data_IF_471607695614
#
_entry.id   IF_471607695614
#
_cell.length_a   1.000
_cell.length_b   1.000
_cell.length_c   1.000
_cell.angle_alpha   90.00
_cell.angle_beta   90.00
_cell.angle_gamma   90.00
#
_symmetry.space_group_name_H-M   'P 1'
#
loop_
_entity.id
_entity.type
_entity.pdbx_description
1 polymer ?
#
# COMPACT_ATOMS: atom_id res chain seq x y z
N UNK A 1 -3.62 3.89 -11.11
CA UNK A 1 -3.73 3.10 -9.84
C UNK A 1 -4.73 1.66 -9.96
N UNK A 2 -3.69 0.76 -9.92
CA UNK A 2 -4.05 -0.58 -10.11
C UNK A 2 -5.05 -1.22 -9.28
N UNK A 3 -6.10 -0.94 -9.82
CA UNK A 3 -7.29 -1.33 -8.88
C UNK A 3 -7.50 -2.82 -8.92
N UNK A 4 -7.22 -3.49 -7.97
CA UNK A 4 -7.48 -5.13 -7.89
C UNK A 4 -9.30 -5.21 -7.27
N UNK A 5 -9.67 -6.21 -8.05
CA UNK A 5 -11.21 -6.51 -8.01
C UNK A 5 -11.45 -7.33 -7.05
N UNK A 6 -12.15 -7.07 -6.14
CA UNK A 6 -12.87 -8.84 -5.39
C UNK A 6 -14.19 -8.94 -6.12
N UNK A 7 -14.30 -10.57 -6.16
CA UNK A 7 -15.71 -10.99 -6.32
C UNK A 7 -16.11 -11.98 -4.94
N UNK A 8 -17.25 -11.21 -5.16
CA UNK A 8 -18.50 -12.05 -3.72
C UNK A 8 -18.84 -13.10 -4.81
N UNK A 9 -18.60 -14.44 -3.91
CA UNK A 9 -19.41 -15.60 -4.14
C UNK A 9 -20.31 -15.76 -2.91
N UNK A 10 -21.71 -15.77 -3.23
CA UNK A 10 -22.75 -15.85 -2.48
C UNK A 10 -23.46 -17.14 -3.40
N UNK A 11 -22.68 -18.33 -2.84
CA UNK A 11 -23.52 -19.95 -2.52
C UNK A 11 -22.61 -20.74 -2.42
N UNK A 12 -23.52 -21.86 -1.19
CA UNK A 12 -22.56 -22.75 -0.86
C UNK A 12 -22.26 -23.84 -2.21
N UNK A 13 -21.43 -23.86 -2.96
CA UNK A 13 -20.61 -25.18 -3.39
C UNK A 13 -19.27 -24.84 -3.42
N UNK A 14 -18.23 -26.13 -3.06
CA UNK A 14 -16.91 -26.14 -3.06
C UNK A 14 -16.36 -25.56 -4.58
N UNK A 15 -15.83 -24.28 -4.94
CA UNK A 15 -14.88 -23.88 -5.94
C UNK A 15 -13.98 -23.99 -5.60
N UNK A 16 -13.16 -25.09 -6.35
CA UNK A 16 -11.78 -25.29 -5.93
C UNK A 16 -11.11 -24.18 -7.19
N UNK A 17 -11.14 -23.17 -6.86
CA UNK A 17 -10.10 -22.21 -6.75
C UNK A 17 -8.53 -22.55 -6.81
N UNK A 18 -8.02 -22.93 -7.37
CA UNK A 18 -6.36 -23.05 -7.71
C UNK A 18 -5.97 -21.52 -7.58
N UNK A 19 -5.32 -21.43 -6.43
CA UNK A 19 -5.08 -20.02 -6.09
C UNK A 19 -3.83 -19.37 -6.74
N UNK A 20 -2.74 -20.12 -6.81
CA UNK A 20 -1.93 -20.00 -8.20
C UNK A 20 -2.23 -19.59 -9.42
N UNK A 21 -3.19 -20.07 -10.04
CA UNK A 21 -3.84 -20.26 -11.18
C UNK A 21 -4.47 -18.64 -11.14
N UNK A 22 -5.39 -18.39 -10.36
CA UNK A 22 -5.53 -16.67 -9.92
C UNK A 22 -5.16 -15.60 -9.98
N UNK A 23 -3.25 -16.25 -9.23
CA UNK A 23 -2.90 -15.10 -9.00
C UNK A 23 -2.43 -14.80 -10.31
N UNK A 24 -1.56 -16.03 -10.76
CA UNK A 24 -0.94 -15.90 -12.42
C UNK A 24 -2.16 -15.42 -13.16
N UNK A 25 -3.04 -15.35 -13.19
CA UNK A 25 -4.25 -15.03 -14.52
C UNK A 25 -4.69 -13.34 -13.98
N UNK A 26 -4.11 -13.20 -12.36
CA UNK A 26 -4.77 -11.45 -12.38
C UNK A 26 -3.60 -10.35 -12.35
N UNK A 27 -3.10 -11.28 -11.25
CA UNK A 27 -1.63 -10.19 -11.39
C UNK A 27 -0.80 -9.95 -11.86
N UNK A 28 -0.26 -11.59 -12.56
CA UNK A 28 0.27 -12.48 -12.87
C UNK A 28 0.67 -11.79 -14.89
N UNK A 29 -0.80 -12.16 -15.07
CA UNK A 29 -0.93 -11.91 -16.54
C UNK A 29 -1.48 -10.04 -17.01
N UNK A 30 -1.11 -9.12 -16.11
CA UNK A 30 -1.04 -7.79 -16.28
C UNK A 30 0.10 -7.87 -16.87
N UNK A 31 0.35 -6.82 -18.52
CA UNK A 31 1.45 -6.44 -18.80
C UNK A 31 2.02 -5.18 -18.20
N UNK A 32 2.58 -5.37 -17.15
CA UNK A 32 2.63 -4.04 -16.06
C UNK A 32 3.84 -3.40 -16.98
N UNK A 33 4.80 -3.86 -17.89
CA UNK A 33 6.02 -3.37 -18.60
C UNK A 33 5.65 -2.65 -19.43
N UNK A 34 4.23 -2.45 -20.15
CA UNK A 34 3.55 -1.38 -21.30
C UNK A 34 3.06 -0.43 -20.50
N UNK A 35 2.19 -0.51 -18.76
CA UNK A 35 1.68 0.59 -18.28
C UNK A 35 2.77 0.65 -17.17
N UNK A 36 3.46 0.16 -16.51
CA UNK A 36 4.29 1.10 -15.65
C UNK A 36 5.59 1.27 -16.59
N UNK A 37 6.27 2.61 -16.48
CA UNK A 37 7.57 2.87 -16.39
C UNK A 37 8.60 3.38 -15.11
N UNK A 38 9.81 3.43 -15.40
CA UNK A 38 10.74 3.79 -14.24
C UNK A 38 10.33 5.32 -14.27
N UNK A 39 10.33 5.77 -12.50
CA UNK A 39 9.57 6.91 -11.87
C UNK A 39 11.04 7.42 -11.36
N UNK A 40 12.07 8.50 -11.52
CA UNK A 40 13.34 8.61 -11.01
C UNK A 40 13.02 9.80 -9.96
N UNK A 41 11.93 10.49 -9.94
CA UNK A 41 11.65 11.36 -9.03
C UNK A 41 10.81 11.01 -7.88
N UNK A 42 9.67 10.19 -8.25
CA UNK A 42 9.30 8.82 -7.02
C UNK A 42 10.19 8.62 -6.65
N UNK A 43 11.64 7.75 -7.60
CA UNK A 43 12.67 6.87 -6.70
C UNK A 43 13.06 8.39 -5.50
N UNK A 44 13.48 9.39 -6.04
CA UNK A 44 14.86 10.49 -5.52
C UNK A 44 13.59 11.04 -4.14
N UNK A 45 12.69 11.22 -4.23
CA UNK A 45 11.54 11.54 -3.23
C UNK A 45 11.36 10.41 -2.29
N UNK A 46 11.34 9.40 -2.20
CA UNK A 46 10.91 7.93 -1.22
C UNK A 46 12.55 8.12 -0.85
N UNK A 47 13.58 7.72 -1.58
CA UNK A 47 14.88 8.09 -1.14
C UNK A 47 15.54 9.53 -0.05
N UNK A 48 15.27 10.30 0.10
CA UNK A 48 15.22 11.55 0.60
C UNK A 48 14.29 11.63 1.81
N UNK A 49 13.75 10.72 1.96
CA UNK A 49 12.05 10.43 2.86
C UNK A 49 13.47 10.26 4.44
N UNK A 50 13.87 11.14 5.06
CA UNK A 50 13.99 11.27 6.76
C UNK A 50 13.30 10.23 7.28
N UNK A 51 13.15 8.79 7.36
CA UNK A 51 12.31 8.09 8.31
C UNK A 51 13.09 6.80 9.09
N UNK A 52 12.60 6.09 10.05
CA UNK A 52 13.58 5.30 10.83
C UNK A 52 13.00 3.95 9.68
N UNK A 53 11.77 3.72 9.15
CA UNK A 53 11.84 2.63 8.51
C UNK A 53 10.75 2.65 7.81
N UNK A 54 10.58 2.38 6.21
CA UNK A 54 10.06 2.38 4.91
C UNK A 54 9.53 0.91 4.63
N UNK A 55 8.18 1.02 4.78
CA UNK A 55 7.56 -0.77 4.78
C UNK A 55 6.06 -0.73 3.54
N UNK A 56 6.28 -1.30 2.58
CA UNK A 56 4.99 -2.07 1.76
C UNK A 56 4.25 -2.35 2.38
N UNK A 57 3.41 -1.84 2.14
CA UNK A 57 2.01 -2.85 2.84
C UNK A 57 0.61 -2.90 1.50
N UNK A 58 0.60 -3.86 0.80
CA UNK A 58 -0.20 -3.82 -0.57
C UNK A 58 -1.28 -5.47 0.12
N UNK A 59 -2.40 -5.38 -0.77
CA UNK A 59 -3.47 -6.43 -0.80
C UNK A 59 -3.11 -7.49 -1.90
N UNK A 60 -1.87 -6.92 -2.98
CA UNK A 60 -1.27 -7.59 -4.06
C UNK A 60 -1.14 -8.95 -3.35
N UNK A 61 -0.25 -10.12 -3.86
CA UNK A 61 0.67 -11.04 -3.84
C UNK A 61 2.09 -10.35 -3.99
N UNK A 62 2.76 -11.06 -3.20
CA UNK A 62 4.21 -11.00 -2.84
C UNK A 62 5.10 -10.55 -4.63
N UNK A 63 4.81 -11.63 -5.40
CA UNK A 63 5.24 -11.64 -6.89
C UNK A 63 4.91 -10.33 -7.94
N UNK A 64 3.86 -9.73 -7.63
CA UNK A 64 3.04 -9.14 -8.61
C UNK A 64 3.77 -7.66 -7.51
N UNK A 65 3.92 -7.52 -6.32
CA UNK A 65 4.57 -6.48 -5.74
C UNK A 65 5.63 -6.10 -5.57
N UNK A 66 6.46 -7.26 -5.98
CA UNK A 66 8.24 -6.97 -6.22
C UNK A 66 8.29 -7.16 -7.59
N UNK A 67 7.35 -7.06 -8.44
CA UNK A 67 7.35 -6.92 -9.91
C UNK A 67 6.89 -5.35 -10.21
N UNK A 68 5.87 -4.53 -9.62
CA UNK A 68 5.55 -3.76 -9.38
C UNK A 68 6.98 -2.61 -9.27
N UNK A 69 7.78 -2.91 -7.81
CA UNK A 69 8.27 -2.06 -7.49
C UNK A 69 9.36 -2.15 -8.45
N UNK A 70 9.62 -3.72 -9.08
CA UNK A 70 11.52 -3.40 -9.95
C UNK A 70 10.75 -2.60 -11.06
N UNK A 71 9.87 -2.66 -11.65
CA UNK A 71 9.47 -1.48 -13.21
C UNK A 71 10.10 -0.02 -13.12
N UNK A 72 8.92 -0.09 -11.52
CA UNK A 72 9.43 1.48 -11.12
C UNK A 72 10.86 2.02 -10.52
N UNK A 73 11.67 1.25 -10.43
CA UNK A 73 13.00 1.38 -9.68
C UNK A 73 12.94 1.56 -8.77
N UNK A 74 12.34 1.22 -7.61
CA UNK A 74 12.14 1.34 -6.27
C UNK A 74 12.33 0.38 -5.40
N UNK A 75 13.43 -0.90 -5.97
CA UNK A 75 14.42 -1.77 -5.44
C UNK A 75 15.28 -0.94 -4.19
N UNK A 76 15.21 -1.95 -3.27
CA UNK A 76 16.25 -1.32 -2.11
C UNK A 76 15.58 -0.07 -1.15
N UNK A 77 14.40 0.28 -1.40
CA UNK A 77 14.23 1.63 -0.82
C UNK A 77 13.19 1.36 0.53
N UNK A 78 12.60 -0.05 0.59
CA UNK A 78 12.19 -0.76 1.79
C UNK A 78 12.76 -1.84 2.28
N UNK A 79 12.60 -1.68 3.75
CA UNK A 79 12.93 -2.86 4.83
C UNK A 79 12.06 -3.75 4.79
N UNK A 80 10.92 -3.87 4.28
CA UNK A 80 9.92 -4.99 4.10
C UNK A 80 8.95 -5.06 3.16
N UNK A 81 7.79 -5.94 3.42
CA UNK A 81 6.52 -5.62 2.50
C UNK A 81 5.59 -6.61 3.45
N UNK A 82 4.28 -6.04 3.53
CA UNK A 82 3.23 -7.05 4.22
C UNK A 82 2.54 -6.78 3.15
N UNK A 83 1.64 -8.68 1.90
CA UNK A 83 1.56 -8.59 1.24
C UNK A 83 0.34 -9.16 1.64
N UNK A 84 -0.79 -9.31 0.79
CA UNK A 84 -1.89 -10.30 0.78
C UNK A 84 -1.47 -12.05 0.40
N UNK A 85 -0.89 -13.08 1.40
CA UNK A 85 -0.63 -14.35 1.20
C UNK A 85 -1.77 -15.34 1.02
N UNK A 86 -2.36 -15.16 -0.41
CA UNK A 86 -3.42 -15.88 -0.92
C UNK A 86 -3.17 -17.35 -0.95
N UNK A 87 -1.90 -18.12 -0.27
CA UNK A 87 -1.72 -19.14 -0.10
C UNK A 87 -2.24 -19.38 1.13
N UNK A 88 -2.87 -18.64 2.33
CA UNK A 88 -3.30 -19.21 3.68
C UNK A 88 -4.70 -19.20 3.43
N UNK A 89 -5.16 -20.05 3.93
CA UNK A 89 -6.83 -20.55 4.06
C UNK A 89 -7.72 -19.16 4.44
N UNK A 90 -6.95 -18.40 5.47
CA UNK A 90 -8.12 -17.08 5.60
C UNK A 90 -6.57 -15.61 5.67
N UNK A 91 -6.26 -15.59 4.86
CA UNK A 91 -5.65 -14.56 4.19
C UNK A 91 -6.35 -13.33 4.96
N UNK A 92 -5.41 -12.13 5.37
CA UNK A 92 -5.86 -11.07 5.65
C UNK A 92 -5.47 -10.28 4.82
N UNK A 93 -5.98 -9.24 4.16
CA UNK A 93 -5.76 -8.05 3.59
C UNK A 93 -6.17 -6.97 4.15
N UNK A 94 -5.91 -5.72 3.61
CA UNK A 94 -6.90 -4.25 3.88
C UNK A 94 -8.12 -4.29 3.40
N UNK A 95 -9.30 -3.35 3.85
CA UNK A 95 -9.00 -3.05 5.28
C UNK A 95 -9.31 -3.69 6.60
N UNK A 96 -9.14 -5.41 6.73
CA UNK A 96 -8.91 -5.73 7.91
C UNK A 96 -7.95 -5.26 8.60
N UNK A 97 -8.65 -4.81 10.18
CA UNK A 97 -7.82 -4.19 11.37
C UNK A 97 -6.83 -5.75 11.55
N UNK A 98 -6.56 -7.02 11.01
CA UNK A 98 -5.70 -7.40 11.48
C UNK A 98 -4.62 -7.66 10.73
N UNK A 99 -4.90 -6.93 9.66
CA UNK A 99 -3.81 -6.78 8.41
C UNK A 99 -3.30 -5.55 8.90
N UNK A 100 -3.55 -4.66 9.27
CA UNK A 100 -2.69 -3.90 9.98
C UNK A 100 -1.87 -3.67 11.28
N UNK A 101 -2.13 -4.87 12.09
CA UNK A 101 -1.16 -5.16 12.86
C UNK A 101 -0.85 -6.38 12.60
N UNK A 102 -1.27 -7.42 11.52
CA UNK A 102 -0.31 -7.83 11.06
C UNK A 102 1.39 -7.03 10.45
N UNK A 103 0.70 -5.88 9.58
CA UNK A 103 2.09 -5.16 9.11
C UNK A 103 2.87 -4.01 10.32
N UNK A 104 1.99 -3.61 11.28
CA UNK A 104 3.27 -3.11 12.65
C UNK A 104 4.12 -5.06 13.31
N UNK A 105 3.46 -5.38 13.43
CA UNK A 105 4.41 -6.42 14.20
C UNK A 105 5.70 -7.40 13.72
N UNK A 106 5.29 -7.21 12.02
CA UNK A 106 6.46 -7.62 11.17
C UNK A 106 7.45 -6.05 10.90
N UNK A 107 6.45 -4.99 10.77
CA UNK A 107 7.94 -3.71 11.42
C UNK A 107 8.26 -3.62 12.37
N UNK A 108 7.65 -4.22 13.03
CA UNK A 108 8.91 -4.48 14.72
C UNK A 108 7.90 -3.45 15.18
N UNK A 109 7.01 -2.54 15.01
CA UNK A 109 6.40 -1.56 15.87
C UNK A 109 5.60 -1.63 16.55
N UNK A 110 5.37 -0.93 17.99
CA UNK A 110 4.73 -1.33 18.60
C UNK A 110 3.98 -0.02 19.50
N UNK A 111 3.67 0.79 18.58
CA UNK A 111 3.03 2.23 18.72
C UNK A 111 2.68 2.93 17.64
N UNK A 112 1.47 2.53 17.39
CA UNK A 112 0.60 2.96 16.42
C UNK A 112 0.50 4.63 15.91
N UNK A 113 0.81 5.24 16.32
CA UNK A 113 0.93 7.09 16.35
C UNK A 113 2.28 7.08 15.89
N UNK A 114 3.00 6.06 15.87
CA UNK A 114 4.58 6.05 15.39
C UNK A 114 3.88 5.98 13.11
N UNK A 115 3.04 5.47 13.19
CA UNK A 115 3.05 4.62 12.22
C UNK A 115 2.15 5.99 10.67
N UNK A 116 2.82 5.75 9.37
CA UNK A 116 2.49 6.52 8.86
C UNK A 116 1.66 6.02 7.53
N UNK A 117 0.50 6.10 7.08
CA UNK A 117 0.18 5.75 6.28
C UNK A 117 -0.67 6.20 4.93
N UNK A 118 -0.36 5.49 3.53
CA UNK A 118 -0.81 6.76 2.29
C UNK A 118 -1.20 5.25 1.46
N UNK A 119 -2.25 5.68 0.94
CA UNK A 119 -3.54 4.94 0.74
C UNK A 119 -4.12 5.65 -0.35
N UNK A 120 -5.04 5.19 -1.78
CA UNK A 120 -5.84 5.32 -2.60
C UNK A 120 -7.31 5.18 -2.22
N UNK A 121 -7.46 3.93 -1.36
CA UNK A 121 -8.90 3.77 -1.22
C UNK A 121 -8.58 4.16 0.60
N UNK A 122 -10.28 4.79 0.44
CA UNK A 122 -10.97 5.07 1.62
C UNK A 122 -10.79 4.81 2.75
N UNK A 123 -11.45 2.95 2.34
CA UNK A 123 -11.52 2.17 3.14
C UNK A 123 -10.44 1.46 3.93
N UNK A 124 -9.82 1.70 3.42
CA UNK A 124 -7.75 1.45 4.22
C UNK A 124 -7.63 2.55 4.78
N UNK A 125 -7.46 3.89 4.11
CA UNK A 125 -7.22 5.10 4.82
C UNK A 125 -7.86 5.11 6.14
N UNK A 126 -9.54 4.92 6.29
CA UNK A 126 -10.56 5.06 7.42
C UNK A 126 -10.21 3.94 7.91
N UNK A 127 -9.41 2.79 7.99
CA UNK A 127 -8.99 1.89 8.95
C UNK A 127 -7.85 1.93 9.75
N UNK A 128 -6.84 3.06 8.84
CA UNK A 128 -5.34 3.31 9.20
C UNK A 128 -6.01 4.71 10.35
N UNK A 129 -7.15 5.16 10.46
CA UNK A 129 -7.23 6.36 11.22
C UNK A 129 -7.80 5.78 12.42
N UNK A 130 -8.64 5.01 12.35
CA UNK A 130 -9.06 4.02 13.61
C UNK A 130 -8.40 3.19 14.02
N UNK A 131 -7.05 2.47 13.63
CA UNK A 131 -5.83 2.44 14.29
C UNK A 131 -5.13 3.19 15.13
N UNK A 132 -5.15 4.41 14.88
CA UNK A 132 -4.47 5.35 15.28
C UNK A 132 -3.45 5.63 14.93
N UNK A 133 -2.95 5.51 13.20
CA UNK A 133 -1.85 6.15 12.55
C UNK A 133 -2.43 7.24 12.02
N UNK A 134 -1.45 8.10 11.71
CA UNK A 134 -1.29 9.24 10.60
C UNK A 134 -2.04 8.90 9.49
N UNK A 135 -2.71 9.08 8.71
CA UNK A 135 -3.48 8.34 7.26
C UNK A 135 -3.19 9.26 6.17
N UNK A 136 -2.83 9.40 5.32
CA UNK A 136 -3.13 10.30 3.79
C UNK A 136 -3.71 9.58 2.65
N UNK A 137 -4.95 10.45 2.48
CA UNK A 137 -5.67 9.98 1.04
C UNK A 137 -4.79 10.37 -0.57
N UNK A 138 -4.90 9.54 -1.08
CA UNK A 138 -4.09 9.90 -2.33
C UNK A 138 -5.50 9.56 -3.28
N UNK A 139 -6.32 10.65 -3.82
CA UNK A 139 -7.30 11.05 -4.20
C UNK A 139 -7.26 11.94 -5.56
N UNK A 140 -6.92 11.10 -6.63
CA UNK A 140 -6.74 11.94 -8.07
C UNK A 140 -7.81 12.99 -8.46
N UNK A 141 -9.35 12.61 -7.81
CA UNK A 141 -10.49 13.20 -8.39
C UNK A 141 -11.01 13.69 -6.54
N UNK A 142 -10.95 14.93 -6.15
CA UNK A 142 -11.15 14.92 -4.41
C UNK A 142 -13.08 15.50 -5.06
N UNK A 143 -13.50 15.76 -6.13
CA UNK A 143 -14.65 16.27 -5.97
C UNK A 143 -15.54 16.01 -5.60
N UNK A 144 -16.38 16.30 -4.36
CA UNK A 144 -17.57 15.69 -3.81
C UNK A 144 -17.39 14.40 -3.09
N UNK A 145 -15.92 14.45 -2.75
CA UNK A 145 -15.59 13.35 -1.66
C UNK A 145 -15.52 14.10 -0.15
N UNK A 146 -16.00 13.71 0.78
CA UNK A 146 -15.14 13.78 2.49
C UNK A 146 -13.46 13.73 2.24
N UNK A 147 -13.48 14.54 3.20
CA UNK A 147 -11.90 14.02 4.07
C UNK A 147 -11.69 13.00 4.24
N UNK A 148 -11.47 11.87 3.84
CA UNK A 148 -10.58 10.32 4.27
C UNK A 148 -9.59 10.59 5.00
N UNK A 149 -9.11 10.10 6.50
CA UNK A 149 -8.23 10.34 7.17
C UNK A 149 -7.18 11.59 7.79
N UNK A 150 -5.91 11.85 7.61
CA UNK A 150 -5.79 13.16 8.53
C UNK A 150 -5.80 13.88 7.42
N UNK A 151 -4.88 13.90 6.11
CA UNK A 151 -4.39 14.66 4.99
C UNK A 151 -5.09 14.00 3.86
N UNK A 152 -5.33 14.57 2.85
CA UNK A 152 -5.41 14.61 1.31
C UNK A 152 -4.52 15.18 0.33
N UNK A 153 -3.88 14.49 -0.71
CA UNK A 153 -3.35 14.67 -1.76
C UNK A 153 -3.80 14.09 -3.06
N UNK A 154 -3.39 14.87 -4.07
CA UNK A 154 -3.89 14.34 -5.62
C UNK A 154 -2.64 13.16 -6.21
N UNK A 155 -1.76 13.51 -5.49
CA UNK A 155 -0.70 13.11 -5.86
C UNK A 155 0.45 12.33 -5.13
N UNK A 156 1.19 11.22 -4.93
CA UNK A 156 2.17 10.72 -4.16
C UNK A 156 3.49 11.80 -4.34
N UNK A 157 3.61 12.61 -5.31
CA UNK A 157 4.49 13.35 -5.06
C UNK A 157 4.38 15.11 -4.45
N UNK A 158 2.84 14.84 -4.31
CA UNK A 158 3.13 16.30 -2.79
C UNK A 158 2.64 15.93 -1.36
N UNK A 159 2.92 14.43 -0.85
CA UNK A 159 3.59 13.71 0.26
C UNK A 159 4.45 15.13 1.23
N UNK A 160 5.50 15.43 0.85
CA UNK A 160 6.51 16.88 1.05
C UNK A 160 5.82 18.11 1.32
N UNK A 161 4.66 18.32 1.38
CA UNK A 161 3.70 19.60 1.51
C UNK A 161 3.09 19.07 2.76
N UNK A 162 2.22 18.14 2.78
CA UNK A 162 1.43 17.39 3.61
C UNK A 162 2.12 16.76 5.44
N UNK A 163 3.32 16.35 5.01
CA UNK A 163 4.09 16.03 5.55
C UNK A 163 5.56 16.43 5.72
N UNK A 164 6.05 17.67 6.13
CA UNK A 164 7.13 18.23 5.35
C UNK A 164 8.33 17.82 6.27
N UNK A 165 8.05 17.34 7.81
CA UNK A 165 8.98 16.86 8.57
C UNK A 165 9.62 15.75 8.10
N UNK A 166 9.51 14.80 7.39
CA UNK A 166 10.29 14.39 6.94
C UNK A 166 11.08 14.19 5.63
N UNK A 167 11.63 15.40 5.03
CA UNK A 167 12.22 15.90 4.15
C UNK A 167 13.16 17.73 4.62
N UNK A 168 12.17 17.85 6.02
CA UNK A 168 12.99 18.90 6.74
C UNK A 168 14.64 18.59 7.46
N UNK A 169 16.05 18.63 7.02
CA UNK A 169 16.90 18.63 8.27
C UNK A 169 16.77 19.05 8.91
N UNK A 170 16.76 17.83 10.19
CA UNK A 170 17.34 18.13 11.21
C UNK A 170 18.23 19.53 11.12
N UNK A 171 18.32 20.27 11.78
CA UNK A 171 19.06 21.07 12.86
C UNK A 171 20.04 20.32 13.65
N UNK A 172 20.89 19.91 13.53
CA UNK A 172 22.13 19.42 14.83
C UNK A 172 22.64 20.69 15.35
#
# INVERSE_FOLDING_TARGET
>A
MVLISAFICNEYNECKIDIRDYDDKVDGGLPLESLLTRNPSLRSMIHSMNVGKKWLFTNAGESHAKRVIGILGLQGLFHGITFCNYLERQFVCKPDKKAFEKAMAQAGVNSPDLCYFVDDSTANVEMATRMGWTAVHVNEDPSGTALSGNFQIRSIMELPKVLPQFWSHRRQ
#
